data_IF_906055967493
#
_entry.id   IF_906055967493
#
_cell.length_a   1.000
_cell.length_b   1.000
_cell.length_c   1.000
_cell.angle_alpha   90.00
_cell.angle_beta   90.00
_cell.angle_gamma   90.00
#
_symmetry.space_group_name_H-M   'P 1'
#
loop_
_entity.id
_entity.type
_entity.pdbx_description
1 polymer ?
#
# COMPACT_ATOMS: atom_id res chain seq x y z
N UNK A 1 -9.02 -5.27 20.33
CA UNK A 1 -9.03 -3.78 20.03
C UNK A 1 -7.29 -3.78 19.46
N UNK A 2 -6.67 -2.80 18.60
CA UNK A 2 -6.07 -2.95 17.83
C UNK A 2 -4.92 -1.65 18.52
N UNK A 3 -3.84 -1.50 17.98
CA UNK A 3 -3.14 -0.25 18.87
C UNK A 3 -3.47 0.89 17.91
N UNK A 4 -3.45 1.87 18.16
CA UNK A 4 -4.32 2.97 17.94
C UNK A 4 -2.97 3.71 16.91
N UNK A 5 -1.90 3.10 16.57
CA UNK A 5 -0.99 3.66 15.91
C UNK A 5 -0.96 2.90 14.01
N UNK A 6 -1.74 1.94 14.28
CA UNK A 6 -2.03 1.80 13.23
C UNK A 6 -2.61 2.08 11.76
N UNK A 7 -3.64 3.54 12.67
CA UNK A 7 -4.17 4.66 11.81
C UNK A 7 -2.83 5.22 11.26
N UNK A 8 -1.77 5.75 11.91
CA UNK A 8 -0.73 6.77 11.35
C UNK A 8 0.28 5.30 11.04
N UNK A 9 0.50 4.54 10.78
CA UNK A 9 1.20 3.61 9.76
C UNK A 9 0.65 3.69 8.57
N UNK A 10 -0.40 3.30 8.35
CA UNK A 10 -1.17 2.70 7.52
C UNK A 10 -1.77 3.85 6.51
N UNK A 11 -1.04 3.57 5.10
CA UNK A 11 -1.33 4.82 4.40
C UNK A 11 -2.70 4.44 3.36
N UNK A 12 -3.14 2.99 3.28
CA UNK A 12 -4.39 2.91 3.38
C UNK A 12 -5.41 1.85 3.83
N UNK A 13 -6.61 1.76 3.83
CA UNK A 13 -7.41 0.92 4.51
C UNK A 13 -6.89 -0.59 3.78
N UNK A 14 -6.44 -1.25 2.71
CA UNK A 14 -5.99 -2.78 2.61
C UNK A 14 -4.62 -2.68 3.64
N UNK A 15 -3.41 -1.69 3.27
CA UNK A 15 -2.32 -1.83 4.49
C UNK A 15 -3.25 -1.84 5.63
N UNK A 16 -3.77 -0.87 6.29
CA UNK A 16 -4.32 -1.29 7.57
C UNK A 16 -4.90 -3.15 8.29
N UNK A 17 -5.47 -3.35 6.91
CA UNK A 17 -6.33 -4.77 7.03
C UNK A 17 -4.93 -5.78 7.38
N UNK A 18 -3.93 -5.25 6.42
CA UNK A 18 -2.65 -6.23 6.67
C UNK A 18 -1.86 -6.21 7.95
N UNK A 19 -1.76 -5.25 8.57
CA UNK A 19 -0.70 -4.84 9.84
C UNK A 19 -1.89 -5.42 11.04
N UNK A 20 -3.20 -5.38 10.62
CA UNK A 20 -3.86 -6.26 11.84
C UNK A 20 -3.84 -7.72 11.63
N UNK A 21 -3.93 -8.39 10.41
CA UNK A 21 -3.57 -9.94 9.87
C UNK A 21 -2.30 -10.68 10.78
N UNK A 22 -1.21 -9.68 10.57
CA UNK A 22 0.22 -9.53 11.11
C UNK A 22 0.41 -9.41 12.55
N UNK A 23 -0.36 -8.45 12.72
CA UNK A 23 -0.77 -8.49 14.65
C UNK A 23 -1.26 -9.72 15.19
N UNK A 24 -2.49 -10.26 14.54
CA UNK A 24 -2.96 -11.39 14.93
C UNK A 24 -2.16 -12.69 14.60
N UNK A 25 -1.30 -12.65 14.16
CA UNK A 25 -0.87 -13.70 13.50
C UNK A 25 -1.29 -14.41 12.41
N UNK A 26 -1.85 -14.12 11.97
CA UNK A 26 -2.86 -15.06 10.84
C UNK A 26 -1.95 -14.60 9.32
N UNK A 27 -1.03 -14.17 9.33
CA UNK A 27 -0.11 -13.73 8.10
C UNK A 27 1.54 -14.07 8.92
N UNK A 28 2.50 -14.31 7.98
CA UNK A 28 3.79 -14.75 8.16
C UNK A 28 4.26 -12.97 8.51
N UNK A 29 5.40 -12.61 8.73
CA UNK A 29 6.19 -11.43 8.28
C UNK A 29 6.73 -11.33 6.61
N UNK A 30 6.92 -12.69 5.88
CA UNK A 30 7.26 -12.58 4.82
C UNK A 30 6.09 -12.58 3.62
N UNK A 31 4.98 -13.17 3.96
CA UNK A 31 4.10 -12.82 3.54
C UNK A 31 2.83 -11.08 3.43
N UNK A 32 3.26 -10.77 4.62
CA UNK A 32 2.82 -9.27 5.02
C UNK A 32 3.82 -8.47 3.78
N UNK A 33 5.16 -8.56 4.07
CA UNK A 33 6.22 -8.07 2.68
C UNK A 33 5.93 -8.46 1.83
N UNK A 34 5.77 -9.25 0.91
CA UNK A 34 4.75 -9.58 -0.43
C UNK A 34 3.56 -9.00 -0.44
N UNK A 35 2.45 -8.67 0.14
CA UNK A 35 1.05 -8.37 -0.12
C UNK A 35 1.88 -6.85 0.12
N UNK A 36 2.54 -6.35 1.07
CA UNK A 36 2.53 -5.05 0.95
C UNK A 36 2.98 -4.35 0.05
N UNK A 37 4.23 -5.04 -0.99
CA UNK A 37 4.64 -4.46 -2.13
C UNK A 37 4.01 -4.59 -3.37
N UNK A 38 3.24 -5.54 -3.00
CA UNK A 38 2.17 -5.09 -4.01
C UNK A 38 0.99 -4.81 -4.12
N UNK A 39 0.66 -4.01 -2.84
CA UNK A 39 0.05 -2.80 -2.80
C UNK A 39 0.56 -1.24 -3.05
N UNK A 40 1.97 -1.09 -2.60
CA UNK A 40 2.81 -0.24 -3.13
C UNK A 40 3.33 -0.08 -4.94
N UNK A 41 2.94 -1.24 -5.50
CA UNK A 41 3.07 -1.56 -7.08
C UNK A 41 1.84 -1.15 -7.51
N UNK A 42 0.50 -1.29 -6.65
CA UNK A 42 -0.74 -1.21 -7.46
C UNK A 42 -0.80 0.58 -7.00
N UNK A 43 -0.50 1.25 -6.12
CA UNK A 43 0.15 2.54 -5.76
C UNK A 43 0.94 3.04 -6.66
N UNK A 44 1.49 2.92 -6.87
CA UNK A 44 2.31 3.27 -7.96
C UNK A 44 2.13 3.87 -9.58
N UNK A 45 1.40 2.43 -9.95
CA UNK A 45 0.93 2.56 -11.18
C UNK A 45 0.06 3.10 -11.41
N UNK A 46 -0.86 3.82 -10.21
CA UNK A 46 -2.08 4.65 -10.66
C UNK A 46 -1.79 6.26 -10.65
N UNK A 47 -0.26 6.29 -10.29
CA UNK A 47 0.37 7.49 -10.44
C UNK A 47 1.07 7.58 -11.81
N UNK A 48 1.30 6.10 -12.77
CA UNK A 48 2.27 6.33 -14.23
C UNK A 48 1.10 6.47 -15.23
N UNK A 49 -0.72 6.45 -14.78
CA UNK A 49 -1.32 6.62 -15.73
C UNK A 49 -2.07 8.63 -15.26
N UNK A 50 -0.99 9.59 -15.76
CA UNK A 50 -1.07 10.74 -16.02
C UNK A 50 -0.33 10.55 -17.34
N UNK A 51 -0.83 10.70 -18.52
CA UNK A 51 -0.22 11.22 -19.64
C UNK A 51 0.22 12.27 -19.15
N UNK A 52 1.37 12.85 -20.35
CA UNK A 52 1.82 14.02 -20.14
C UNK A 52 1.36 14.45 -21.21
N UNK A 53 -0.29 14.44 -21.33
CA UNK A 53 -1.19 15.42 -22.53
C UNK A 53 -0.50 16.88 -22.93
N UNK A 54 0.24 17.13 -24.12
CA UNK A 54 0.91 17.93 -24.25
C UNK A 54 1.88 19.07 -23.49
N UNK A 55 3.31 19.13 -24.57
CA UNK A 55 4.26 19.99 -24.95
C UNK A 55 5.50 19.72 -25.34
N UNK A 56 5.86 20.07 -26.59
CA UNK A 56 5.23 20.73 -27.66
C UNK A 56 6.61 20.83 -28.81
N UNK A 57 5.94 20.80 -30.10
CA UNK A 57 7.45 20.73 -30.96
C UNK A 57 8.01 21.89 -31.27
N UNK A 58 9.21 21.26 -31.54
CA UNK A 58 10.48 21.96 -31.79
C UNK A 58 11.28 21.14 -32.62
#
# INVERSE_FOLDING_TARGET
MYPKFFDKMAFSKEHKDLLIQLYNKEITRNEYDRLLNNLYDRNSTVHKNKKPDNMLST
#
